data_IF_699967537223
#
_entry.id   IF_699967537223
#
_cell.length_a   1.000
_cell.length_b   1.000
_cell.length_c   1.000
_cell.angle_alpha   90.00
_cell.angle_beta   90.00
_cell.angle_gamma   90.00
#
_symmetry.space_group_name_H-M   'P 1'
#
loop_
_entity.id
_entity.type
_entity.pdbx_description
1 polymer ?
#
# COMPACT_ATOMS: atom_id res chain seq x y z
N UNK A 1 -47.56 45.30 33.16
CA UNK A 1 -46.22 45.20 33.57
C UNK A 1 -45.48 43.53 34.22
N UNK A 2 -46.93 42.73 34.04
CA UNK A 2 -46.33 41.67 34.76
C UNK A 2 -45.57 40.56 33.06
N UNK A 3 -45.87 40.81 31.39
CA UNK A 3 -44.97 40.31 30.21
C UNK A 3 -43.63 41.26 30.23
N UNK A 4 -43.48 42.49 30.69
CA UNK A 4 -41.98 42.59 30.70
C UNK A 4 -40.74 42.05 30.89
N UNK A 5 -41.63 41.76 32.27
CA UNK A 5 -40.13 40.66 33.29
C UNK A 5 -40.27 38.91 32.64
N UNK A 6 -40.85 38.50 31.63
CA UNK A 6 -40.75 37.37 31.24
C UNK A 6 -40.18 37.48 30.15
N UNK A 7 -40.19 38.63 29.29
CA UNK A 7 -39.28 38.89 28.62
C UNK A 7 -37.73 39.21 28.45
N UNK A 8 -37.34 39.61 29.86
CA UNK A 8 -36.03 40.38 29.98
C UNK A 8 -35.63 38.58 30.28
N UNK A 9 -36.19 37.57 31.51
CA UNK A 9 -35.54 36.56 31.37
C UNK A 9 -35.36 35.47 30.67
N UNK A 10 -35.97 35.22 29.33
CA UNK A 10 -35.84 34.85 28.45
C UNK A 10 -34.59 34.94 27.15
N UNK A 11 -34.94 36.38 27.32
CA UNK A 11 -33.33 37.04 26.46
C UNK A 11 -32.10 36.65 27.50
N UNK A 12 -32.07 36.19 28.44
CA UNK A 12 -30.93 36.30 29.35
C UNK A 12 -30.66 34.73 29.66
N UNK A 13 -31.30 33.89 29.62
CA UNK A 13 -31.04 32.73 29.54
C UNK A 13 -30.78 32.26 28.05
N UNK A 14 -31.58 32.32 26.94
CA UNK A 14 -30.63 32.10 25.15
C UNK A 14 -29.54 32.65 25.13
N UNK A 15 -29.09 33.72 25.86
CA UNK A 15 -27.47 34.54 25.97
C UNK A 15 -26.55 33.79 26.98
N UNK A 16 -26.90 32.99 27.91
CA UNK A 16 -26.14 32.41 28.77
C UNK A 16 -25.89 31.35 28.06
N UNK A 17 -26.91 30.44 27.45
CA UNK A 17 -26.69 29.41 26.87
C UNK A 17 -25.55 28.94 25.03
N UNK A 18 -25.94 30.35 24.52
CA UNK A 18 -25.09 30.76 23.44
C UNK A 18 -23.69 30.99 24.41
N UNK A 19 -23.21 31.59 25.17
CA UNK A 19 -22.07 31.63 25.65
C UNK A 19 -21.36 30.20 26.05
N UNK A 20 -22.12 29.35 26.53
CA UNK A 20 -21.79 28.24 26.75
C UNK A 20 -21.41 27.38 25.90
N UNK A 21 -22.00 27.17 25.27
CA UNK A 21 -22.10 26.42 23.64
C UNK A 21 -20.70 26.76 22.62
N UNK A 22 -20.34 28.54 22.82
CA UNK A 22 -18.74 28.98 22.46
C UNK A 22 -17.81 28.35 23.51
N UNK A 23 -18.09 28.15 25.03
CA UNK A 23 -16.88 27.98 25.36
C UNK A 23 -16.28 26.18 25.79
N UNK A 24 -17.61 25.60 25.36
CA UNK A 24 -17.47 24.11 25.00
C UNK A 24 -16.82 23.92 23.25
N UNK A 25 -16.74 24.66 22.64
CA UNK A 25 -15.64 24.38 21.12
C UNK A 25 -14.70 25.15 21.33
N UNK A 26 -14.33 25.40 22.20
CA UNK A 26 -12.65 26.20 22.10
C UNK A 26 -11.80 25.05 23.12
N UNK A 27 -12.59 24.17 23.85
CA UNK A 27 -11.50 22.64 24.04
C UNK A 27 -11.52 21.66 22.94
N UNK A 28 -12.08 22.30 21.23
CA UNK A 28 -11.46 21.03 20.44
C UNK A 28 -9.88 21.02 20.67
N UNK A 29 -9.54 20.04 20.85
CA UNK A 29 -7.57 20.78 21.36
C UNK A 29 -7.36 20.93 19.67
N UNK A 30 -6.30 21.79 19.06
CA UNK A 30 -5.45 22.02 17.91
C UNK A 30 -5.27 20.32 17.58
N UNK A 31 -5.47 19.95 16.29
CA UNK A 31 -5.13 18.85 15.71
C UNK A 31 -3.75 18.89 15.88
N UNK A 32 -2.80 18.19 16.71
CA UNK A 32 -1.35 18.53 16.76
C UNK A 32 -1.15 18.15 15.18
N UNK A 33 0.78 18.75 14.94
CA UNK A 33 0.57 18.83 13.74
C UNK A 33 1.50 17.07 13.27
N UNK A 34 0.62 16.89 12.41
CA UNK A 34 0.51 15.69 11.78
C UNK A 34 2.16 14.96 11.92
N UNK A 35 3.23 14.35 12.25
CA UNK A 35 4.48 13.84 12.33
C UNK A 35 4.97 13.71 10.73
N UNK A 36 5.40 13.98 10.27
CA UNK A 36 5.79 13.50 9.04
C UNK A 36 6.31 12.06 9.48
N UNK A 37 5.90 11.42 7.87
CA UNK A 37 6.08 10.10 8.75
C UNK A 37 7.28 9.46 8.00
N UNK A 38 8.04 8.45 8.99
CA UNK A 38 9.21 7.88 8.78
C UNK A 38 9.49 7.13 7.79
N UNK A 39 10.26 7.12 6.89
CA UNK A 39 11.22 6.49 5.83
C UNK A 39 12.17 5.79 6.36
N UNK A 40 11.62 4.39 5.79
CA UNK A 40 13.15 3.19 6.23
C UNK A 40 13.56 2.98 4.60
N UNK A 41 14.46 2.94 3.90
CA UNK A 41 15.42 2.55 2.91
C UNK A 41 15.48 0.77 2.88
N UNK A 42 15.09 -0.47 2.81
CA UNK A 42 15.91 -1.54 2.80
C UNK A 42 17.41 -1.23 2.44
N UNK A 43 17.95 -1.56 3.20
CA UNK A 43 19.78 -1.81 2.69
C UNK A 43 19.53 -3.22 2.29
N UNK A 44 19.71 -3.28 1.14
CA UNK A 44 20.44 -4.39 0.41
C UNK A 44 21.64 -5.17 0.73
N UNK A 45 21.51 -6.23 1.47
CA UNK A 45 23.12 -7.06 2.00
C UNK A 45 23.90 -6.79 0.72
N UNK A 46 23.66 -6.36 -0.12
CA UNK A 46 24.42 -6.36 -1.43
C UNK A 46 24.49 -4.85 -2.38
N UNK A 47 24.04 -3.97 -1.18
CA UNK A 47 23.74 -2.35 -2.00
C UNK A 47 25.23 -1.85 -2.62
N UNK A 48 26.19 -2.23 -2.63
CA UNK A 48 27.20 -2.32 -3.58
C UNK A 48 26.82 -2.97 -4.93
N UNK A 49 26.07 -3.85 -5.18
CA UNK A 49 25.75 -4.90 -6.33
C UNK A 49 24.61 -3.98 -7.24
N UNK A 50 23.18 -3.19 -6.12
CA UNK A 50 22.06 -3.22 -7.04
C UNK A 50 21.59 -1.80 -6.42
N UNK A 51 21.69 -0.82 -7.48
CA UNK A 51 21.03 0.36 -7.61
C UNK A 51 19.65 0.63 -7.11
N UNK A 52 19.33 0.20 -6.03
CA UNK A 52 17.64 -0.30 -5.71
C UNK A 52 17.72 -0.45 -4.70
N UNK A 53 16.93 -0.09 -3.38
CA UNK A 53 16.05 -0.64 -2.64
C UNK A 53 15.20 -2.17 -2.51
N UNK A 54 14.99 -2.99 -2.11
CA UNK A 54 14.14 -3.85 -1.99
C UNK A 54 12.99 -3.36 -1.91
N UNK A 55 12.53 -2.55 -1.08
CA UNK A 55 11.60 -1.83 -0.31
C UNK A 55 12.15 -0.63 -0.21
N UNK A 56 10.67 0.22 0.23
CA UNK A 56 10.84 1.16 0.66
C UNK A 56 9.60 1.61 2.12
N UNK A 57 10.33 1.81 3.32
CA UNK A 57 8.40 1.70 4.70
C UNK A 57 8.28 2.93 4.54
N UNK A 58 7.37 3.25 4.43
CA UNK A 58 6.16 4.83 4.29
C UNK A 58 5.62 4.91 5.62
N UNK A 59 5.70 5.03 6.87
CA UNK A 59 4.68 5.10 8.21
C UNK A 59 4.31 3.25 8.00
N UNK A 60 3.03 2.99 7.83
CA UNK A 60 2.82 1.36 7.66
C UNK A 60 2.73 1.04 6.10
N UNK A 61 3.41 1.56 5.59
CA UNK A 61 3.42 1.25 4.16
C UNK A 61 4.53 0.57 3.18
N UNK A 62 4.52 -0.20 2.59
CA UNK A 62 5.83 -1.00 2.09
C UNK A 62 5.57 -0.75 0.59
N UNK A 63 6.40 -0.13 -0.14
CA UNK A 63 6.69 -0.10 -1.62
C UNK A 63 7.80 -0.89 -1.83
N UNK A 64 7.20 -2.04 -2.50
CA UNK A 64 8.61 -2.91 -3.22
C UNK A 64 8.78 -2.77 -4.40
N UNK A 65 9.93 -2.82 -4.91
CA UNK A 65 10.56 -2.43 -6.06
C UNK A 65 10.13 -3.87 -6.71
N UNK A 66 9.99 -4.10 -8.30
CA UNK A 66 10.09 -4.60 -9.17
C UNK A 66 10.59 -6.21 -8.86
N UNK A 67 9.99 -7.06 -9.02
CA UNK A 67 10.46 -8.35 -8.41
C UNK A 67 10.03 -9.04 -9.82
N UNK A 68 11.55 -10.07 -10.74
CA UNK A 68 11.52 -10.87 -11.39
C UNK A 68 11.14 -12.18 -10.73
N UNK A 69 10.91 -13.75 -11.67
CA UNK A 69 10.87 -14.78 -11.43
C UNK A 69 12.07 -15.28 -11.52
N UNK A 70 13.35 -15.13 -10.47
CA UNK A 70 14.16 -15.69 -10.65
C UNK A 70 14.52 -16.04 -9.59
N UNK A 71 15.68 -17.52 -9.29
CA UNK A 71 15.88 -17.99 -8.09
C UNK A 71 17.13 -17.53 -7.32
N UNK A 72 17.27 -18.03 -6.34
CA UNK A 72 18.67 -17.94 -5.63
C UNK A 72 19.97 -17.73 -6.25
N UNK A 73 20.08 -18.73 -7.37
CA UNK A 73 21.61 -18.29 -7.99
C UNK A 73 20.78 -17.07 -9.56
N UNK A 74 19.94 -16.42 -9.41
CA UNK A 74 19.60 -15.24 -10.38
C UNK A 74 18.94 -15.77 -12.19
N UNK A 75 18.72 -16.72 -11.61
CA UNK A 75 18.10 -17.18 -13.10
C UNK A 75 17.09 -17.51 -12.83
N UNK A 76 16.17 -17.14 -14.39
CA UNK A 76 14.52 -16.89 -14.59
C UNK A 76 14.18 -18.60 -13.95
N UNK A 77 12.73 -18.93 -13.76
CA UNK A 77 12.46 -19.86 -13.42
C UNK A 77 11.51 -20.64 -14.63
N UNK A 78 12.47 -21.08 -15.61
CA UNK A 78 11.88 -21.97 -16.62
C UNK A 78 10.62 -22.66 -16.79
N UNK A 79 10.14 -22.45 -18.05
CA UNK A 79 8.54 -22.82 -18.56
C UNK A 79 7.53 -22.29 -18.91
N UNK A 80 8.13 -20.98 -19.07
CA UNK A 80 7.11 -19.75 -19.41
C UNK A 80 6.83 -19.28 -18.50
N UNK A 81 5.48 -18.26 -18.88
CA UNK A 81 4.89 -17.13 -17.81
C UNK A 81 4.62 -17.81 -16.44
N UNK A 82 4.26 -18.51 -16.57
CA UNK A 82 3.69 -19.96 -15.38
C UNK A 82 4.64 -19.73 -14.25
N UNK A 83 5.35 -20.93 -14.35
CA UNK A 83 5.96 -20.64 -13.55
C UNK A 83 7.39 -19.52 -12.95
N UNK A 84 7.45 -18.32 -14.16
CA UNK A 84 7.90 -17.31 -14.15
C UNK A 84 6.70 -16.21 -12.76
N UNK A 85 5.40 -16.29 -13.45
CA UNK A 85 4.36 -15.78 -12.80
C UNK A 85 4.81 -15.91 -11.14
N UNK A 86 4.45 -17.65 -10.95
CA UNK A 86 4.60 -17.99 -9.64
C UNK A 86 6.45 -17.89 -8.40
N UNK A 87 7.25 -17.92 -9.64
CA UNK A 87 8.35 -17.37 -8.46
C UNK A 87 8.74 -15.90 -8.73
N UNK A 88 7.74 -15.38 -8.98
CA UNK A 88 8.04 -13.76 -9.15
C UNK A 88 7.17 -13.64 -7.65
N UNK A 89 5.87 -14.04 -7.39
CA UNK A 89 5.50 -13.91 -6.44
C UNK A 89 5.56 -14.42 -4.90
N UNK A 90 6.76 -15.51 -5.02
CA UNK A 90 7.48 -16.17 -3.99
C UNK A 90 8.22 -15.20 -3.93
N UNK A 91 8.64 -14.49 -4.51
CA UNK A 91 9.79 -13.41 -3.87
C UNK A 91 9.11 -12.32 -3.50
N UNK A 92 8.01 -11.67 -4.06
CA UNK A 92 7.48 -10.66 -3.37
C UNK A 92 6.97 -10.88 -2.04
N UNK A 93 6.49 -12.46 -2.12
CA UNK A 93 5.83 -12.75 -0.61
C UNK A 93 6.92 -13.27 0.39
N UNK A 94 8.28 -13.42 0.24
CA UNK A 94 9.10 -13.45 0.34
C UNK A 94 9.92 -12.27 1.75
N UNK A 95 9.86 -11.33 0.89
CA UNK A 95 10.22 -9.83 0.68
C UNK A 95 9.16 -9.52 2.29
N UNK A 96 7.72 -9.77 1.96
CA UNK A 96 6.95 -9.49 2.72
C UNK A 96 6.98 -9.92 4.00
N UNK A 97 6.88 -11.25 4.11
CA UNK A 97 7.18 -11.85 5.59
C UNK A 97 8.00 -11.66 5.72
N UNK A 98 9.65 -11.35 5.61
CA UNK A 98 10.78 -10.86 6.17
C UNK A 98 10.61 -9.44 7.01
N UNK A 99 9.73 -8.97 6.26
CA UNK A 99 9.11 -7.30 6.84
C UNK A 99 8.06 -7.11 7.58
N UNK A 100 7.57 -8.03 8.41
CA UNK A 100 6.30 -7.93 9.02
C UNK A 100 4.69 -7.64 8.54
N UNK A 101 5.29 -7.93 7.38
CA UNK A 101 3.90 -7.99 6.53
C UNK A 101 3.42 -9.43 5.68
N UNK A 102 2.32 -9.55 4.92
CA UNK A 102 1.80 -10.87 4.23
C UNK A 102 1.29 -10.59 2.43
N UNK A 103 0.94 -11.57 1.81
CA UNK A 103 0.60 -11.38 0.54
C UNK A 103 -1.48 -10.64 0.60
N UNK A 104 -1.55 -11.43 2.35
CA UNK A 104 -3.04 -10.95 2.33
C UNK A 104 -3.18 -9.44 3.00
N UNK A 105 -1.70 -8.93 2.87
CA UNK A 105 -1.58 -6.90 3.38
C UNK A 105 -1.58 -6.07 2.25
N UNK A 106 -1.04 -7.00 0.85
CA UNK A 106 -0.88 -6.02 -0.46
C UNK A 106 -1.98 -5.78 -0.70
N UNK A 107 -2.57 -4.61 -1.11
CA UNK A 107 -3.34 -3.56 -1.58
C UNK A 107 -3.30 -3.26 -2.92
N UNK A 108 -2.28 -3.18 -3.78
CA UNK A 108 -1.69 -3.05 -5.36
C UNK A 108 -1.21 -3.59 -5.48
N UNK A 109 -0.91 -4.16 -6.74
CA UNK A 109 0.07 -4.45 -7.65
C UNK A 109 0.11 -4.00 -9.03
N UNK A 110 0.97 -3.69 -9.21
CA UNK A 110 1.44 -3.34 -11.77
C UNK A 110 2.08 -4.64 -11.62
N UNK A 111 1.86 -4.94 -12.52
CA UNK A 111 2.41 -6.48 -13.52
C UNK A 111 2.62 -5.42 -15.03
N UNK A 112 4.10 -5.58 -15.03
CA UNK A 112 4.67 -6.14 -16.55
C UNK A 112 5.16 -6.65 -17.14
N UNK A 113 4.18 -6.83 -18.55
CA UNK A 113 5.02 -8.09 -19.53
C UNK A 113 5.59 -7.78 -20.45
N UNK A 114 6.47 -9.02 -20.95
CA UNK A 114 7.10 -8.58 -21.95
C UNK A 114 6.51 -8.56 -23.65
N UNK A 115 5.13 -9.82 -23.36
CA UNK A 115 4.24 -10.08 -23.95
C UNK A 115 2.96 -10.06 -23.60
N UNK A 116 2.35 -9.02 -23.97
CA UNK A 116 0.66 -9.17 -23.17
C UNK A 116 -0.78 -10.24 -23.91
N UNK A 117 -0.01 -10.96 -24.66
CA UNK A 117 -0.74 -11.86 -24.97
C UNK A 117 -0.70 -13.02 -24.03
N UNK A 118 0.14 -12.79 -23.06
CA UNK A 118 0.39 -14.08 -21.61
C UNK A 118 -0.12 -14.08 -21.32
N UNK A 119 -1.11 -12.66 -21.00
CA UNK A 119 -2.36 -12.23 -20.09
C UNK A 119 -2.73 -13.38 -19.18
N UNK A 120 -3.77 -14.06 -20.14
CA UNK A 120 -4.77 -14.91 -19.27
C UNK A 120 -3.46 -15.92 -18.14
N UNK A 121 -2.63 -16.45 -18.86
CA UNK A 121 -1.81 -17.66 -18.00
C UNK A 121 -0.98 -17.24 -17.16
N UNK A 122 -0.34 -15.72 -17.32
CA UNK A 122 -0.20 -15.18 -15.96
C UNK A 122 -1.19 -15.22 -15.04
N UNK A 123 -1.98 -14.71 -15.40
CA UNK A 123 -3.62 -14.64 -14.61
C UNK A 123 -3.61 -15.15 -14.08
N UNK A 124 -3.99 -16.51 -14.69
CA UNK A 124 -4.54 -17.91 -13.92
C UNK A 124 -3.45 -18.00 -12.52
N UNK A 125 -1.82 -18.01 -12.43
CA UNK A 125 -1.07 -18.03 -11.49
C UNK A 125 -1.36 -17.23 -10.25
N UNK A 126 -1.40 -15.59 -11.06
CA UNK A 126 -1.63 -14.83 -10.31
C UNK A 126 -2.75 -14.70 -8.91
N UNK A 127 -4.11 -15.30 -9.36
CA UNK A 127 -5.47 -14.97 -8.60
C UNK A 127 -5.12 -16.18 -7.29
N UNK A 128 -3.82 -16.92 -7.44
CA UNK A 128 -3.76 -17.86 -6.86
C UNK A 128 -2.87 -17.46 -5.01
N UNK A 129 -2.29 -16.55 -5.46
CA UNK A 129 -2.15 -15.99 -4.41
C UNK A 129 -2.57 -15.08 -3.31
N UNK A 130 -4.10 -14.71 -3.53
CA UNK A 130 -4.73 -13.68 -3.29
C UNK A 130 -5.67 -14.86 -2.74
N UNK A 131 -6.60 -14.03 -1.42
CA UNK A 131 -8.03 -14.48 -1.16
C UNK A 131 -8.59 -13.59 -2.40
N UNK A 132 -9.60 -14.70 -2.47
CA UNK A 132 -11.11 -14.35 -3.78
C UNK A 132 -11.70 -12.80 -3.10
N UNK A 133 -12.05 -13.02 -1.82
CA UNK A 133 -12.91 -11.73 -1.29
C UNK A 133 -11.83 -10.30 -0.94
N UNK A 134 -10.68 -10.65 -1.16
CA UNK A 134 -9.46 -9.22 -0.79
C UNK A 134 -8.40 -9.44 -1.98
N UNK A 135 -8.99 -9.44 -2.87
CA UNK A 135 -7.59 -9.05 -4.63
C UNK A 135 -7.33 -7.94 -4.51
N UNK A 136 -5.91 -7.66 -4.34
CA UNK A 136 -5.25 -6.37 -4.70
C UNK A 136 -6.10 -5.50 -5.83
N UNK A 137 -5.94 -4.08 -5.71
CA UNK A 137 -6.47 -3.48 -7.02
C UNK A 137 -5.06 -3.46 -7.96
N UNK A 138 -5.12 -3.90 -9.47
CA UNK A 138 -4.00 -4.15 -10.18
C UNK A 138 -4.21 -3.33 -11.41
N UNK A 139 -2.34 -3.15 -11.99
CA UNK A 139 -2.85 -2.50 -13.28
C UNK A 139 -1.61 -3.89 -14.39
N UNK A 140 -1.97 -4.19 -15.25
CA UNK A 140 -1.42 -4.43 -16.27
C UNK A 140 -0.93 -4.61 -17.96
N UNK A 141 0.24 -4.37 -18.14
CA UNK A 141 0.51 -3.79 -19.18
C UNK A 141 1.60 -4.54 -19.94
N UNK A 142 1.65 -4.41 -21.26
CA UNK A 142 2.58 -5.09 -22.33
C UNK A 142 3.55 -3.92 -22.14
N UNK A 143 5.25 -4.32 -22.56
CA UNK A 143 6.37 -3.64 -22.57
C UNK A 143 7.27 -3.95 -23.74
N UNK A 144 7.76 -2.96 -24.00
CA UNK A 144 8.82 -3.41 -24.90
C UNK A 144 9.95 -4.22 -24.61
N UNK A 145 10.61 -4.82 -23.58
CA UNK A 145 11.04 -5.63 -22.77
C UNK A 145 11.25 -6.05 -21.51
N UNK A 146 11.83 -6.53 -21.22
CA UNK A 146 12.08 -6.76 -19.30
C UNK A 146 13.78 -7.07 -19.05
N UNK A 147 14.02 -6.37 -18.26
CA UNK A 147 15.26 -7.08 -17.76
C UNK A 147 15.84 -8.31 -17.66
N UNK A 148 17.04 -8.91 -18.12
CA UNK A 148 17.21 -10.44 -17.58
C UNK A 148 16.25 -11.27 -19.15
N UNK A 149 15.80 -10.58 -19.74
CA UNK A 149 14.64 -10.98 -20.95
C UNK A 149 13.63 -12.27 -20.13
N UNK A 150 13.72 -11.41 -18.92
CA UNK A 150 11.87 -11.73 -18.17
C UNK A 150 10.82 -11.74 -18.89
N UNK A 151 9.62 -12.56 -18.66
CA UNK A 151 8.48 -12.41 -19.04
C UNK A 151 7.09 -11.59 -18.22
N UNK A 152 7.69 -11.78 -17.44
CA UNK A 152 6.90 -10.67 -16.11
C UNK A 152 7.64 -10.39 -14.98
N UNK A 153 7.46 -8.78 -14.75
CA UNK A 153 7.84 -8.02 -13.81
C UNK A 153 6.55 -7.22 -13.10
N UNK A 154 6.56 -8.14 -11.37
CA UNK A 154 6.04 -7.16 -10.57
C UNK A 154 6.02 -6.83 -9.13
N UNK A 155 5.85 -5.17 -9.17
CA UNK A 155 5.65 -4.27 -8.09
C UNK A 155 4.51 -4.60 -6.65
N UNK A 156 4.50 -4.44 -5.86
CA UNK A 156 3.14 -4.42 -4.71
C UNK A 156 3.72 -3.29 -3.77
N UNK A 157 2.70 -3.06 -3.53
CA UNK A 157 2.35 -1.93 -2.31
C UNK A 157 1.43 -2.81 -1.41
N UNK A 158 1.89 -2.71 0.08
CA UNK A 158 1.67 -3.63 1.43
C UNK A 158 1.43 -2.35 2.52
N UNK A 159 0.39 -3.01 3.60
CA UNK A 159 0.62 -2.22 4.74
C UNK A 159 1.32 -3.50 5.39
N UNK A 160 1.86 -2.74 6.71
CA UNK A 160 2.18 -3.58 7.91
C UNK A 160 1.11 -4.35 8.46
N UNK A 161 1.09 -5.11 8.93
CA UNK A 161 0.52 -5.99 10.46
C UNK A 161 0.35 -5.13 11.52
#
# INVERSE_FOLDING_TARGET
>A
MRNLKMLVGAATIVFALCLAIQAQNKDQAKPSPAQSPIVEYSSAANAAARPLSDFVRVGNMLYLSGKLGNDSTGKLAPGGIGPETKQTLENIKAVLEKNGSSMDNVIKCTVMMADIKEWADMNSVYVTFFKKERLPARSAFGTSGLVNSARVEIECMATMK
#
